data_IF_557193785588
#
_entry.id   IF_557193785588
#
_cell.length_a   1.000
_cell.length_b   1.000
_cell.length_c   1.000
_cell.angle_alpha   90.00
_cell.angle_beta   90.00
_cell.angle_gamma   90.00
#
_symmetry.space_group_name_H-M   'P 1'
#
loop_
_entity.id
_entity.type
_entity.pdbx_description
1 polymer ?
#
# COMPACT_ATOMS: atom_id res chain seq x y z
N UNK A 1 25.13 -6.11 -47.53
CA UNK A 1 25.14 -5.99 -45.95
C UNK A 1 26.35 -6.21 -45.37
N UNK A 2 26.23 -5.34 -44.69
CA UNK A 2 28.47 -5.66 -44.17
C UNK A 2 28.07 -6.57 -43.41
N UNK A 3 29.54 -7.26 -42.56
CA UNK A 3 29.90 -8.12 -41.38
C UNK A 3 29.45 -7.45 -40.16
N UNK A 4 29.63 -6.17 -40.14
CA UNK A 4 29.71 -5.02 -39.51
C UNK A 4 28.71 -5.17 -38.64
N UNK A 5 27.36 -5.19 -39.77
CA UNK A 5 25.27 -5.18 -39.18
C UNK A 5 25.82 -6.33 -38.22
N UNK A 6 25.76 -8.03 -38.51
CA UNK A 6 25.87 -9.02 -37.99
C UNK A 6 26.02 -8.64 -36.25
N UNK A 7 27.73 -8.27 -36.20
CA UNK A 7 28.09 -8.02 -35.08
C UNK A 7 26.90 -7.13 -33.97
N UNK A 8 26.69 -5.96 -34.49
CA UNK A 8 25.56 -5.27 -33.69
C UNK A 8 24.59 -6.04 -33.12
N UNK A 9 24.16 -6.63 -33.51
CA UNK A 9 22.77 -7.49 -33.73
C UNK A 9 22.88 -8.38 -32.36
N UNK A 10 24.38 -9.31 -32.37
CA UNK A 10 24.90 -10.17 -30.88
C UNK A 10 24.71 -9.89 -29.95
N UNK A 11 25.30 -8.31 -29.88
CA UNK A 11 25.50 -7.23 -28.71
C UNK A 11 23.87 -7.20 -28.04
N UNK A 12 23.14 -6.53 -29.29
CA UNK A 12 21.81 -6.24 -28.67
C UNK A 12 20.89 -7.18 -27.99
N UNK A 13 21.01 -8.55 -28.36
CA UNK A 13 20.61 -9.42 -27.95
C UNK A 13 21.26 -9.96 -26.52
N UNK A 14 22.39 -10.09 -26.31
CA UNK A 14 23.42 -10.13 -24.88
C UNK A 14 22.94 -8.96 -24.06
N UNK A 15 22.95 -7.70 -24.49
CA UNK A 15 22.25 -6.50 -23.17
C UNK A 15 20.84 -7.25 -22.87
N UNK A 16 20.07 -7.32 -23.71
CA UNK A 16 18.76 -7.95 -23.35
C UNK A 16 18.56 -9.25 -22.67
N UNK A 17 19.35 -9.33 -22.27
CA UNK A 17 19.43 -10.42 -20.94
C UNK A 17 20.38 -10.23 -19.88
N UNK A 18 20.04 -9.08 -19.00
CA UNK A 18 20.26 -8.51 -17.81
C UNK A 18 19.07 -9.25 -17.11
N UNK A 19 19.59 -10.55 -16.81
CA UNK A 19 19.18 -11.18 -15.32
C UNK A 19 18.21 -10.52 -14.48
N UNK A 20 16.50 -10.68 -14.55
CA UNK A 20 15.87 -10.25 -13.77
C UNK A 20 16.17 -11.01 -12.47
N UNK A 21 16.93 -11.26 -11.82
CA UNK A 21 16.87 -11.38 -10.38
C UNK A 21 16.36 -10.66 -9.38
N UNK A 22 15.43 -11.01 -8.91
CA UNK A 22 14.92 -9.67 -7.97
C UNK A 22 16.23 -9.51 -7.60
N UNK A 23 16.11 -8.15 -6.91
CA UNK A 23 17.46 -7.77 -5.95
C UNK A 23 16.53 -7.93 -4.61
N UNK A 24 17.68 -8.77 -3.81
CA UNK A 24 17.24 -9.72 -2.35
C UNK A 24 17.40 -8.67 -1.63
N UNK A 25 18.30 -7.55 -1.49
CA UNK A 25 18.16 -5.94 -0.68
C UNK A 25 16.75 -5.30 -0.93
N UNK A 26 16.23 -5.13 -2.36
CA UNK A 26 14.73 -5.18 -2.25
C UNK A 26 13.99 -5.70 -1.62
N UNK A 27 13.63 -6.85 -1.77
CA UNK A 27 13.42 -8.29 -1.38
C UNK A 27 13.44 -8.28 0.39
N UNK A 28 14.51 -8.26 1.22
CA UNK A 28 14.89 -7.81 2.62
C UNK A 28 14.46 -6.44 3.39
N UNK A 29 14.34 -5.47 2.50
CA UNK A 29 14.02 -4.52 2.80
C UNK A 29 12.06 -4.11 2.74
N UNK A 30 11.59 -5.18 2.52
CA UNK A 30 10.29 -4.85 2.13
C UNK A 30 9.66 -6.04 3.45
N UNK A 31 10.30 -6.47 4.00
CA UNK A 31 10.50 -7.54 5.45
C UNK A 31 9.66 -6.51 6.32
N UNK A 32 10.23 -5.50 6.92
CA UNK A 32 10.08 -4.80 7.70
C UNK A 32 8.50 -3.71 7.81
N UNK A 33 8.40 -3.78 6.49
CA UNK A 33 7.22 -3.05 5.60
C UNK A 33 6.11 -3.64 5.44
N UNK A 34 6.24 -4.92 5.56
CA UNK A 34 5.03 -6.11 5.61
C UNK A 34 4.90 -6.05 7.24
N UNK A 35 5.81 -6.48 7.74
CA UNK A 35 5.53 -6.71 9.56
C UNK A 35 5.41 -5.32 9.93
N UNK A 36 4.99 -3.78 9.79
CA UNK A 36 4.50 -2.75 10.58
C UNK A 36 3.29 -2.79 9.90
N UNK A 37 2.40 -3.08 8.22
CA UNK A 37 1.51 -3.42 7.71
C UNK A 37 0.50 -3.96 8.22
N UNK A 38 1.41 -5.32 8.68
CA UNK A 38 0.68 -6.53 9.47
C UNK A 38 0.18 -6.10 10.76
N UNK A 39 1.18 -5.28 11.55
CA UNK A 39 0.15 -5.37 12.98
C UNK A 39 -0.85 -4.07 12.51
N UNK A 40 -0.35 -3.18 12.12
CA UNK A 40 -0.95 -1.51 11.48
C UNK A 40 -3.07 -2.53 11.25
N UNK A 41 -2.44 -3.98 10.10
CA UNK A 41 -4.01 -4.42 9.69
C UNK A 41 -4.51 -5.12 11.44
N UNK A 42 -4.07 -6.17 12.00
CA UNK A 42 -4.21 -6.94 13.13
C UNK A 42 -4.50 -5.65 14.19
N UNK A 43 -4.51 -4.31 14.61
CA UNK A 43 -4.58 -3.73 14.90
C UNK A 43 -6.20 -3.18 14.68
N UNK A 44 -6.36 -2.24 13.47
CA UNK A 44 -7.36 -2.61 12.87
C UNK A 44 -8.53 -3.39 12.86
N UNK A 45 -8.12 -4.58 12.89
CA UNK A 45 -8.98 -5.89 12.82
C UNK A 45 -9.72 -5.67 14.56
N UNK A 46 -8.83 -5.53 15.47
CA UNK A 46 -9.30 -5.53 16.83
C UNK A 46 -10.23 -4.75 17.53
N UNK A 47 -9.43 -3.29 16.64
CA UNK A 47 -10.24 -2.02 17.09
C UNK A 47 -12.02 -2.11 16.14
N UNK A 48 -12.31 -2.79 15.13
CA UNK A 48 -13.17 -3.38 14.13
C UNK A 48 -14.28 -4.11 15.13
N UNK A 49 -13.42 -5.16 15.69
CA UNK A 49 -14.36 -6.20 16.82
C UNK A 49 -14.58 -5.83 17.81
N UNK A 50 -13.90 -4.97 18.32
CA UNK A 50 -14.25 -4.12 19.60
C UNK A 50 -15.01 -2.69 19.66
N UNK A 51 -15.29 -2.56 18.51
CA UNK A 51 -16.17 -1.25 18.24
C UNK A 51 -15.95 0.21 18.10
N UNK A 52 -14.62 0.70 18.53
CA UNK A 52 -13.51 1.08 18.97
C UNK A 52 -12.30 1.82 18.00
N UNK A 53 -12.31 2.96 18.14
CA UNK A 53 -11.11 3.31 17.28
C UNK A 53 -10.19 3.97 18.08
N UNK A 54 -8.73 3.29 18.17
CA UNK A 54 -8.16 4.20 19.23
C UNK A 54 -6.95 5.12 18.14
N UNK A 55 -6.45 6.19 18.61
CA UNK A 55 -5.45 7.13 17.60
C UNK A 55 -4.83 7.74 19.00
N UNK A 56 -3.20 8.00 18.60
CA UNK A 56 -2.48 8.87 19.60
C UNK A 56 -2.54 9.64 18.83
N UNK A 57 -2.24 10.98 19.68
CA UNK A 57 -1.62 12.22 19.30
C UNK A 57 -0.07 12.41 19.56
N UNK A 58 0.25 13.58 18.95
CA UNK A 58 2.04 14.06 19.34
C UNK A 58 2.05 14.49 20.96
N UNK A 59 1.37 14.23 21.82
CA UNK A 59 1.53 14.07 23.26
C UNK A 59 1.50 13.37 23.81
N UNK A 60 1.08 12.31 23.13
CA UNK A 60 1.48 11.02 23.54
C UNK A 60 -0.45 10.28 24.29
N UNK A 61 -1.30 11.33 24.56
CA UNK A 61 -2.94 10.64 24.50
C UNK A 61 -3.72 9.78 23.60
N UNK A 62 -3.98 8.72 24.47
CA UNK A 62 -4.53 8.19 22.80
C UNK A 62 -6.42 8.50 23.40
N UNK A 63 -6.87 8.63 22.64
CA UNK A 63 -7.82 9.32 22.28
C UNK A 63 -8.88 7.75 21.54
N UNK A 64 -9.99 7.32 22.48
CA UNK A 64 -11.06 6.33 21.92
C UNK A 64 -12.21 7.08 21.55
N UNK A 65 -12.62 6.46 20.29
CA UNK A 65 -14.23 7.46 19.48
C UNK A 65 -14.49 5.75 19.47
N UNK A 66 -15.83 5.43 19.49
CA UNK A 66 -16.40 4.80 19.73
C UNK A 66 -17.81 4.70 18.49
N UNK A 67 -18.56 3.75 18.02
CA UNK A 67 -19.54 3.68 17.12
C UNK A 67 -19.38 4.15 15.72
N UNK A 68 -20.60 4.53 15.04
CA UNK A 68 -20.11 4.60 13.75
C UNK A 68 -19.23 5.13 12.98
N UNK A 69 -18.32 5.97 13.56
CA UNK A 69 -17.50 7.25 13.45
C UNK A 69 -16.44 6.03 13.65
N UNK A 70 -16.02 5.04 14.65
CA UNK A 70 -14.94 4.04 14.64
C UNK A 70 -14.48 3.23 13.77
N UNK A 71 -16.48 2.85 12.92
CA UNK A 71 -16.09 1.98 11.81
C UNK A 71 -15.76 2.46 10.63
N UNK A 72 -16.13 3.82 10.32
CA UNK A 72 -15.56 4.54 9.58
C UNK A 72 -14.45 4.78 9.11
N UNK A 73 -13.28 5.32 10.44
CA UNK A 73 -11.89 4.96 10.38
C UNK A 73 -10.90 3.90 10.04
N UNK A 74 -11.89 2.73 10.78
CA UNK A 74 -11.47 1.62 10.63
C UNK A 74 -10.93 1.02 9.05
N UNK A 75 -12.38 1.46 8.38
CA UNK A 75 -12.59 0.78 7.46
C UNK A 75 -11.82 2.03 6.59
N UNK A 76 -11.66 3.09 6.67
CA UNK A 76 -10.64 3.83 6.04
C UNK A 76 -9.38 3.57 6.50
N UNK A 77 -8.62 2.98 7.54
CA UNK A 77 -7.53 2.15 7.35
C UNK A 77 -7.16 1.31 6.63
N UNK A 78 -8.08 0.32 6.59
CA UNK A 78 -8.04 -0.94 5.38
C UNK A 78 -8.23 -0.79 3.91
N UNK A 79 -8.83 -0.01 4.13
CA UNK A 79 -8.83 1.24 2.57
C UNK A 79 -7.54 1.76 1.98
N UNK A 80 -6.51 2.06 2.83
CA UNK A 80 -5.41 2.41 2.67
C UNK A 80 -4.28 1.59 2.63
N UNK A 81 -4.32 0.39 3.23
CA UNK A 81 -3.54 -0.28 3.63
C UNK A 81 -4.08 -1.26 1.94
N UNK A 82 -5.06 -1.68 1.71
CA UNK A 82 -5.76 -2.31 -0.05
C UNK A 82 -5.09 -0.83 -0.65
N UNK A 83 -5.07 0.60 -0.91
CA UNK A 83 -4.19 1.00 -1.50
C UNK A 83 -2.89 0.86 -1.61
N UNK A 84 -2.24 0.56 -0.44
CA UNK A 84 -0.70 0.46 -0.71
C UNK A 84 -0.27 -1.31 -1.69
N UNK A 85 -1.25 -1.64 -1.31
CA UNK A 85 -1.39 -3.26 -1.17
C UNK A 85 -1.64 -3.28 -3.50
N UNK A 86 -2.32 -2.45 -3.76
CA UNK A 86 -2.88 -1.98 -4.89
C UNK A 86 -1.59 -1.59 -5.73
N UNK A 87 -0.97 -0.81 -4.91
CA UNK A 87 0.65 -0.06 -5.30
C UNK A 87 1.67 -1.12 -5.79
N UNK A 88 1.43 -1.48 -4.65
CA UNK A 88 2.40 -3.13 -4.77
C UNK A 88 2.39 -3.96 -5.86
N UNK A 89 1.14 -3.96 -6.11
CA UNK A 89 0.46 -5.57 -6.75
C UNK A 89 1.00 -4.75 -8.75
N UNK A 90 0.57 -2.91 -8.64
CA UNK A 90 0.83 -2.51 -10.03
C UNK A 90 2.89 -2.78 -10.18
N UNK A 91 3.46 -2.32 -9.33
CA UNK A 91 4.92 -2.74 -9.78
C UNK A 91 5.09 -3.76 -10.11
N UNK A 92 4.74 -5.24 -9.85
CA UNK A 92 4.44 -6.53 -10.12
C UNK A 92 4.12 -6.54 -11.99
N UNK A 93 2.48 -6.33 -11.56
CA UNK A 93 2.02 -6.35 -13.35
C UNK A 93 2.01 -5.70 -14.34
N UNK A 94 2.52 -4.15 -13.82
CA UNK A 94 2.45 -2.96 -14.42
C UNK A 94 0.69 -2.86 -15.17
N UNK A 95 -0.28 -2.82 -14.75
CA UNK A 95 -1.87 -2.80 -15.52
C UNK A 95 -2.37 -1.68 -15.40
N UNK A 96 -3.39 -1.16 -16.92
CA UNK A 96 -3.51 0.18 -16.20
C UNK A 96 -4.82 0.20 -15.88
N UNK A 97 -5.35 -0.90 -15.52
CA UNK A 97 -6.40 -0.98 -14.64
C UNK A 97 -6.48 -0.85 -13.05
N UNK A 98 -5.00 -1.12 -12.79
CA UNK A 98 -4.74 -0.97 -11.32
C UNK A 98 -4.29 0.37 -10.95
N UNK A 99 -3.69 1.21 -11.46
CA UNK A 99 -3.38 2.75 -11.56
C UNK A 99 -4.87 3.18 -11.54
N UNK A 100 -5.98 3.25 -11.85
CA UNK A 100 -7.19 3.81 -12.04
C UNK A 100 -7.66 2.75 -10.49
N UNK A 101 -7.80 1.54 -9.72
CA UNK A 101 -8.45 0.96 -8.62
C UNK A 101 -7.27 1.97 -7.27
N UNK A 102 -5.80 1.81 -7.75
CA UNK A 102 -5.09 2.74 -6.78
C UNK A 102 -5.92 4.04 -6.35
N UNK A 103 -6.06 4.95 -7.34
CA UNK A 103 -6.03 6.26 -7.27
C UNK A 103 -7.81 6.05 -6.41
N UNK A 104 -8.57 5.34 -6.85
CA UNK A 104 -10.38 5.40 -6.29
C UNK A 104 -10.34 4.99 -4.68
N UNK A 105 -9.76 3.93 -4.01
CA UNK A 105 -9.54 3.19 -2.95
C UNK A 105 -8.58 4.49 -2.30
N UNK A 106 -7.19 5.23 -2.93
CA UNK A 106 -6.88 6.23 -1.82
C UNK A 106 -7.53 7.55 -1.63
N UNK A 107 -8.38 7.85 -2.38
CA UNK A 107 -9.74 9.12 -2.55
C UNK A 107 -10.71 8.91 -1.59
N UNK A 108 -11.37 7.34 -1.77
CA UNK A 108 -11.86 6.82 -1.00
C UNK A 108 -11.68 6.68 0.49
N UNK A 109 -10.65 5.75 0.92
CA UNK A 109 -10.24 5.61 2.07
C UNK A 109 -9.97 7.07 2.93
N UNK A 110 -8.89 7.51 1.83
CA UNK A 110 -8.64 9.45 2.56
C UNK A 110 -9.86 10.09 3.28
N UNK A 111 -11.21 9.88 2.22
CA UNK A 111 -12.53 10.32 2.99
C UNK A 111 -12.84 9.87 4.18
N UNK A 112 -13.00 8.17 3.80
CA UNK A 112 -13.62 7.44 5.30
C UNK A 112 -12.58 8.16 6.51
N UNK A 113 -11.52 7.99 6.50
CA UNK A 113 -10.95 8.58 7.30
C UNK A 113 -10.84 10.02 8.29
N UNK A 114 -10.97 10.77 7.37
CA UNK A 114 -11.33 12.64 7.57
C UNK A 114 -12.59 12.33 8.27
N UNK A 115 -13.42 11.73 7.43
CA UNK A 115 -15.07 11.56 7.80
C UNK A 115 -14.81 10.99 9.14
N UNK A 116 -14.59 10.01 9.39
CA UNK A 116 -14.73 9.38 10.84
C UNK A 116 -14.39 9.81 11.99
N UNK A 117 -13.06 11.07 11.68
CA UNK A 117 -12.42 11.55 12.66
C UNK A 117 -13.16 12.93 12.96
N UNK A 118 -13.74 13.79 11.85
CA UNK A 118 -14.18 14.54 12.35
C UNK A 118 -15.81 14.80 13.25
N UNK A 119 -16.54 13.48 12.45
CA UNK A 119 -17.86 12.93 13.16
C UNK A 119 -17.53 11.98 14.55
N UNK A 120 -16.12 11.66 14.87
CA UNK A 120 -15.97 11.07 15.87
C UNK A 120 -15.57 12.09 17.22
N UNK A 121 -15.09 13.27 16.78
CA UNK A 121 -14.47 14.46 17.68
C UNK A 121 -15.62 15.61 17.53
N UNK A 122 -17.07 15.11 17.08
CA UNK A 122 -17.77 16.48 16.87
C UNK A 122 -18.93 15.98 18.43
#
# INVERSE_FOLDING_TARGET
MSKKDMSNGSAEYAVMNMSKRPNFIYLAGMVPVFFVVGLLVFLTFDNLFTGRAVYGDKFGNAYEVQGVAAILVNFGILGLVGWLGSFLAFLIWRSPRLMRFHRAIGVVSSLCVVGGLVYGLS
#
